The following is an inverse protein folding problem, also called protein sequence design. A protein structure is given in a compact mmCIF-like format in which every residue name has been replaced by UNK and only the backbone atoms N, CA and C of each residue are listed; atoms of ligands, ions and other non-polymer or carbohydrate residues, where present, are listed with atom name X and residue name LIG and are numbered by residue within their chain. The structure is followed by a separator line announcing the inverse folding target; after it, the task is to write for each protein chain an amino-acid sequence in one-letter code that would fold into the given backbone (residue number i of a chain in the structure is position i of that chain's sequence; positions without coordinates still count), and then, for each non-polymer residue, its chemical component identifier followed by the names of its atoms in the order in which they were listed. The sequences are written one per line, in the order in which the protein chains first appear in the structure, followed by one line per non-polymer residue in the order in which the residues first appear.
data_IF_118805608811
#
_entry.id   IF_118805608811
#
_cell.length_a   1.000
_cell.length_b   1.000
_cell.length_c   1.000
_cell.angle_alpha   90.00
_cell.angle_beta   90.00
_cell.angle_gamma   90.00
#
_symmetry.space_group_name_H-M   'P 1'
#
loop_
_entity.id
_entity.type
_entity.pdbx_description
1 polymer ?
#
# COMPACT_ATOMS: atom_id res chain seq x y z
N UNK A 1 10.75 21.30 -7.96
CA UNK A 1 9.49 20.72 -7.73
C UNK A 1 9.02 20.42 -6.26
N UNK A 2 7.82 20.26 -6.47
CA UNK A 2 7.13 19.84 -4.59
C UNK A 2 8.13 18.34 -4.57
N UNK A 3 8.83 18.49 -3.21
CA UNK A 3 9.53 17.41 -2.29
C UNK A 3 8.66 16.16 -1.79
N UNK A 4 8.69 14.65 -2.54
CA UNK A 4 8.15 13.55 -2.05
C UNK A 4 8.45 13.98 -0.28
N UNK A 5 6.74 13.96 -0.11
CA UNK A 5 6.70 13.63 1.73
C UNK A 5 6.91 12.12 1.78
N UNK A 6 7.61 11.59 2.83
CA UNK A 6 7.89 10.38 3.15
C UNK A 6 7.50 10.53 4.68
N UNK A 7 7.33 9.50 5.34
CA UNK A 7 6.50 9.08 6.87
C UNK A 7 7.63 7.58 6.80
N UNK A 8 8.20 7.66 7.73
CA UNK A 8 8.94 6.25 8.06
C UNK A 8 8.49 5.89 9.42
N UNK A 9 8.28 4.20 9.32
CA UNK A 9 7.33 3.60 10.48
C UNK A 9 8.49 2.61 10.79
N UNK A 10 9.03 2.14 12.13
CA UNK A 10 10.08 1.19 12.48
C UNK A 10 10.25 1.37 14.09
N UNK A 11 10.46 0.25 15.24
CA UNK A 11 9.87 0.35 16.18
C UNK A 11 11.99 0.37 16.49
N UNK A 12 12.63 -0.12 15.99
CA UNK A 12 13.81 0.05 15.70
C UNK A 12 14.83 1.28 15.78
N UNK A 13 14.98 2.37 16.51
CA UNK A 13 16.07 3.27 17.12
C UNK A 13 17.15 3.63 15.80
N UNK A 14 17.73 2.72 15.60
CA UNK A 14 18.83 2.85 14.80
C UNK A 14 18.75 2.62 13.48
N UNK A 15 17.72 2.10 13.14
CA UNK A 15 17.08 1.88 12.16
C UNK A 15 16.31 3.27 11.55
N UNK A 16 15.53 3.60 12.35
CA UNK A 16 15.13 5.10 12.67
C UNK A 16 15.85 5.98 11.87
N UNK A 17 16.99 5.99 12.69
CA UNK A 17 18.49 6.90 12.20
C UNK A 17 18.24 6.79 11.38
N UNK A 18 18.89 5.37 10.92
CA UNK A 18 19.41 5.52 8.96
C UNK A 18 18.39 5.93 8.56
N UNK A 19 17.05 5.51 8.52
CA UNK A 19 15.88 6.38 7.52
C UNK A 19 16.21 8.04 7.66
N UNK A 20 16.37 8.45 8.53
CA UNK A 20 16.34 10.42 9.02
C UNK A 20 17.92 10.19 7.95
N UNK A 21 18.82 9.68 8.16
CA UNK A 21 19.81 10.40 7.51
C UNK A 21 19.77 10.34 6.14
N UNK A 22 18.92 8.98 5.60
CA UNK A 22 19.18 8.86 4.31
C UNK A 22 17.95 9.13 3.57
N UNK A 23 16.61 9.51 4.07
CA UNK A 23 16.14 10.35 3.47
C UNK A 23 16.32 11.60 3.32
N UNK A 24 16.31 12.32 4.80
CA UNK A 24 16.77 13.84 4.97
C UNK A 24 17.87 13.98 4.13
N UNK A 25 18.71 13.75 3.67
CA UNK A 25 19.81 13.56 3.11
C UNK A 25 19.59 14.30 1.31
N UNK A 26 18.28 13.46 0.95
CA UNK A 26 17.19 13.82 -0.55
C UNK A 26 16.98 15.24 -0.88
N UNK A 27 17.81 15.95 -1.62
CA UNK A 27 17.23 17.58 -1.73
C UNK A 27 15.47 17.62 -2.46
N UNK A 28 15.09 16.05 -3.09
CA UNK A 28 13.75 15.89 -3.94
C UNK A 28 12.72 14.93 -2.99
N UNK A 29 13.25 14.90 -1.21
CA UNK A 29 12.57 13.90 -0.80
C UNK A 29 12.23 15.03 0.66
N UNK A 30 11.23 14.73 1.63
CA UNK A 30 11.26 15.50 3.27
C UNK A 30 10.18 14.20 3.61
N UNK A 31 11.11 14.24 4.84
CA UNK A 31 10.16 13.33 5.98
C UNK A 31 10.04 13.95 6.89
N UNK A 32 8.82 13.74 6.81
CA UNK A 32 7.64 14.18 7.48
C UNK A 32 7.40 14.02 9.07
N UNK A 33 7.66 12.68 9.08
CA UNK A 33 7.80 11.81 10.67
C UNK A 33 8.33 10.49 10.84
N UNK A 34 8.41 9.97 11.60
CA UNK A 34 9.36 9.10 12.23
C UNK A 34 8.70 8.76 13.10
N UNK A 35 8.14 7.54 13.21
CA UNK A 35 7.01 6.57 14.10
C UNK A 35 7.60 5.43 14.54
N UNK A 36 7.25 5.15 15.84
CA UNK A 36 7.91 3.50 16.48
C UNK A 36 6.94 2.80 16.26
N UNK A 37 5.71 2.98 15.89
CA UNK A 37 4.40 2.29 16.19
C UNK A 37 3.59 2.20 14.91
N UNK A 38 2.54 1.55 15.00
CA UNK A 38 1.31 1.24 14.26
C UNK A 38 0.45 2.45 14.02
N UNK A 39 0.01 2.46 15.44
CA UNK A 39 -0.73 3.49 16.20
C UNK A 39 -0.74 4.88 15.84
N UNK A 40 0.91 4.93 16.04
CA UNK A 40 1.53 7.15 15.95
C UNK A 40 1.33 7.05 14.56
N UNK A 41 1.75 5.66 13.77
CA UNK A 41 1.60 6.03 12.19
C UNK A 41 0.73 6.37 11.46
N UNK A 42 -0.30 5.20 11.86
CA UNK A 42 -1.94 6.00 11.86
C UNK A 42 -2.59 7.64 11.72
N UNK A 43 -1.62 8.23 13.07
CA UNK A 43 -2.13 9.67 13.13
C UNK A 43 -1.24 10.46 12.69
N UNK A 44 0.07 10.24 12.28
CA UNK A 44 1.15 11.05 11.71
C UNK A 44 0.91 10.87 10.08
N UNK A 45 -0.20 9.67 9.45
CA UNK A 45 -0.40 9.75 8.60
C UNK A 45 -1.25 10.98 7.92
N UNK A 46 -2.70 10.82 8.67
CA UNK A 46 -3.75 11.89 8.48
C UNK A 46 -3.23 13.26 8.60
N UNK A 47 -2.70 13.63 9.34
CA UNK A 47 -1.64 14.86 10.26
C UNK A 47 -0.98 15.42 9.00
N UNK A 48 -0.17 14.63 8.84
CA UNK A 48 1.10 15.21 7.56
C UNK A 48 1.21 14.80 6.11
N UNK A 49 0.03 14.17 5.96
CA UNK A 49 -0.48 13.98 4.59
C UNK A 49 0.57 13.10 3.83
N UNK A 50 1.49 12.38 4.00
CA UNK A 50 2.47 12.32 3.40
C UNK A 50 2.25 11.51 1.78
N UNK A 51 3.13 11.48 0.60
CA UNK A 51 3.22 11.00 -0.42
C UNK A 51 3.22 9.18 -0.50
N UNK A 52 4.70 8.94 0.48
CA UNK A 52 4.85 7.60 0.64
C UNK A 52 4.90 7.25 2.48
N UNK A 53 4.56 5.99 2.39
CA UNK A 53 4.73 5.52 4.16
C UNK A 53 5.95 4.15 3.87
N UNK A 54 7.05 4.30 4.67
CA UNK A 54 7.97 3.54 4.98
C UNK A 54 7.31 2.68 5.89
N UNK A 55 6.78 1.52 5.77
CA UNK A 55 5.95 0.23 7.34
C UNK A 55 7.13 -0.78 6.97
N UNK A 56 7.78 -1.24 8.76
CA UNK A 56 8.12 -1.98 8.89
C UNK A 56 6.75 -2.78 8.92
N UNK A 57 7.01 -4.42 9.15
CA UNK A 57 6.32 -5.55 9.41
C UNK A 57 6.02 -5.81 10.85
N UNK A 58 7.47 -5.74 10.91
CA UNK A 58 7.52 -6.29 12.40
C UNK A 58 7.87 -5.41 13.68
N UNK A 59 6.71 -4.47 13.85
CA UNK A 59 6.19 -3.49 15.37
C UNK A 59 6.15 -4.47 16.13
N UNK A 60 7.01 -4.34 16.78
CA UNK A 60 7.34 -5.13 18.43
C UNK A 60 6.08 -4.46 19.34
N UNK A 61 5.50 -5.29 19.99
CA UNK A 61 4.66 -4.62 21.18
C UNK A 61 3.68 -3.65 21.09
N UNK A 62 3.04 -3.58 19.71
CA UNK A 62 2.43 -1.99 20.02
C UNK A 62 1.25 -1.77 19.35
N UNK A 63 0.54 -3.06 19.93
CA UNK A 63 -0.68 -3.75 19.63
C UNK A 63 -1.62 -3.31 18.03
N UNK A 64 -0.98 -3.18 17.46
CA UNK A 64 -1.52 -2.89 15.92
C UNK A 64 -0.12 -3.10 15.13
N UNK A 65 -0.19 -4.52 14.35
CA UNK A 65 1.27 -4.42 13.65
C UNK A 65 1.40 -3.74 12.16
N UNK A 66 2.53 -4.21 11.38
CA UNK A 66 2.52 -3.49 10.71
C UNK A 66 1.97 -3.06 9.85
N UNK A 67 1.18 -4.70 9.13
CA UNK A 67 -0.01 -4.89 8.31
C UNK A 67 -0.99 -3.98 8.05
N UNK A 68 -1.20 -4.44 9.28
CA UNK A 68 -2.71 -3.51 9.96
C UNK A 68 -2.48 -2.16 9.47
N UNK A 69 -1.53 -1.63 10.27
CA UNK A 69 -1.19 -0.19 10.37
C UNK A 69 -1.42 0.59 8.72
N UNK A 70 -0.30 -0.57 7.74
CA UNK A 70 -0.23 -0.21 6.50
C UNK A 70 -1.77 0.11 5.70
N UNK A 71 -2.10 -1.47 6.19
CA UNK A 71 -3.54 -1.01 5.33
C UNK A 71 -4.69 0.11 5.97
N UNK A 72 -4.91 0.17 7.69
CA UNK A 72 -5.49 1.60 7.59
C UNK A 72 -5.20 2.75 7.07
N UNK A 73 -3.57 3.13 6.77
CA UNK A 73 -3.30 4.52 6.16
C UNK A 73 -3.89 4.01 4.93
N UNK A 74 -3.56 3.03 4.34
CA UNK A 74 -4.27 2.88 2.69
C UNK A 74 -5.85 3.30 2.95
N UNK A 75 -6.36 2.33 3.26
CA UNK A 75 -7.81 2.90 3.61
C UNK A 75 -8.31 4.34 3.16
N UNK A 76 -7.55 4.82 4.21
CA UNK A 76 -7.87 5.92 4.83
C UNK A 76 -6.86 7.84 4.38
N UNK A 77 -6.17 7.68 3.79
CA UNK A 77 -5.60 8.55 2.88
C UNK A 77 -5.01 7.90 1.86
N UNK A 78 -4.80 9.16 0.86
CA UNK A 78 -3.69 9.01 -0.67
C UNK A 78 -2.66 8.64 -0.43
N UNK A 79 -1.56 8.28 0.58
CA UNK A 79 -0.55 7.59 0.83
C UNK A 79 -0.20 6.36 0.19
N UNK A 80 0.72 6.13 -0.47
CA UNK A 80 1.23 5.03 -0.82
C UNK A 80 2.62 4.27 0.10
N UNK A 81 2.35 2.89 0.63
CA UNK A 81 2.97 1.98 1.18
C UNK A 81 3.89 1.29 0.72
N UNK A 82 5.14 1.49 1.09
CA UNK A 82 6.44 0.39 0.78
C UNK A 82 6.24 -0.04 2.09
N UNK A 83 6.68 -1.66 2.03
CA UNK A 83 7.03 -2.26 3.04
C UNK A 83 8.30 -2.49 3.38
N UNK A 84 9.04 -2.03 4.23
CA UNK A 84 10.14 -2.51 4.92
C UNK A 84 9.88 -4.00 5.39
N UNK A 85 11.12 -4.74 5.37
CA UNK A 85 10.71 -5.66 6.29
C UNK A 85 12.63 -6.85 6.07
N UNK A 86 12.78 -6.93 7.23
CA UNK A 86 14.03 -8.30 7.68
C UNK A 86 13.73 -9.55 6.78
N UNK A 87 12.60 -9.91 6.97
CA UNK A 87 12.00 -11.16 6.31
C UNK A 87 12.02 -11.32 5.07
N UNK A 88 13.09 -12.45 4.65
CA UNK A 88 13.13 -12.77 2.99
C UNK A 88 12.22 -13.98 2.60
N UNK A 89 11.46 -14.44 3.16
CA UNK A 89 10.51 -15.45 3.02
C UNK A 89 9.18 -15.04 2.01
N UNK A 90 9.28 -15.23 0.23
CA UNK A 90 8.60 -14.54 -0.79
C UNK A 90 7.33 -15.00 -0.28
N UNK A 91 6.45 -15.76 0.36
CA UNK A 91 5.18 -15.80 0.78
C UNK A 91 4.81 -14.69 1.67
N UNK A 92 5.33 -14.74 2.64
CA UNK A 92 4.99 -13.98 3.80
C UNK A 92 4.94 -12.51 3.37
N UNK A 93 5.74 -12.12 2.52
CA UNK A 93 6.14 -11.04 2.11
C UNK A 93 5.00 -10.00 1.39
N UNK A 94 4.67 -11.41 -0.04
CA UNK A 94 3.69 -11.04 -0.72
C UNK A 94 2.25 -10.81 -0.18
N UNK A 95 1.65 -12.19 0.90
CA UNK A 95 0.91 -11.84 1.61
C UNK A 95 0.48 -10.56 2.53
N UNK A 96 1.69 -10.02 3.26
CA UNK A 96 1.34 -8.73 3.94
C UNK A 96 1.28 -7.75 2.57
N UNK A 97 1.79 -7.96 1.76
CA UNK A 97 1.78 -6.94 0.97
C UNK A 97 0.83 -6.82 -0.19
N UNK A 98 -0.29 -7.80 0.27
CA UNK A 98 -1.65 -8.29 -0.10
C UNK A 98 -2.46 -7.25 0.65
N UNK A 99 -2.13 -7.94 1.71
CA UNK A 99 -3.08 -7.63 2.98
C UNK A 99 -3.24 -5.99 3.24
N UNK A 100 -1.82 -5.32 3.25
CA UNK A 100 -1.43 -3.77 3.49
C UNK A 100 -2.15 -3.01 2.03
N UNK A 101 -2.46 -3.49 0.99
CA UNK A 101 -2.51 -3.02 -0.37
C UNK A 101 -0.95 -2.09 -0.48
N UNK A 102 0.02 -2.56 -0.17
CA UNK A 102 1.22 -2.06 -0.49
C UNK A 102 1.59 -1.77 -2.24
N UNK A 103 2.18 -0.81 -2.04
CA UNK A 103 2.89 -0.42 -3.73
C UNK A 103 4.05 -0.71 -3.86
N UNK A 104 4.70 -1.35 -2.84
CA UNK A 104 5.73 -1.91 -3.38
C UNK A 104 6.16 -2.69 -1.82
N UNK A 105 7.40 -3.54 -2.16
CA UNK A 105 8.48 -3.32 -0.55
C UNK A 105 9.67 -3.34 -1.09
N UNK A 106 10.57 -3.23 0.08
CA UNK A 106 12.06 -3.40 0.17
C UNK A 106 12.39 -4.50 0.99
N UNK A 107 13.84 -5.41 0.78
CA UNK A 107 14.12 -5.89 1.62
C UNK A 107 15.73 -4.96 2.73
N UNK A 108 15.05 -4.76 4.17
CA UNK A 108 16.12 -4.29 4.81
C UNK A 108 17.54 -4.75 4.54
N UNK A 109 17.77 -5.58 3.82
CA UNK A 109 19.14 -5.99 3.53
C UNK A 109 19.44 -5.66 2.06
N UNK A 110 18.64 -5.16 1.38
CA UNK A 110 18.81 -4.44 0.30
C UNK A 110 18.38 -3.03 0.05
N UNK A 111 19.47 -2.66 1.53
CA UNK A 111 18.52 -1.17 1.54
C UNK A 111 18.84 0.27 0.57
N UNK A 112 19.70 -0.27 -0.60
CA UNK A 112 20.45 0.27 -1.37
C UNK A 112 19.15 0.77 -2.42
N UNK A 113 17.96 -0.29 -2.64
CA UNK A 113 17.31 -0.21 -3.40
C UNK A 113 15.76 1.06 -2.64
N UNK A 114 16.17 1.64 -1.71
CA UNK A 114 15.11 2.33 -0.69
C UNK A 114 14.55 3.32 -1.54
N UNK A 115 15.32 4.46 -1.73
CA UNK A 115 15.34 5.62 -2.55
C UNK A 115 14.97 5.63 -3.99
N UNK A 116 15.46 5.02 -5.42
CA UNK A 116 14.66 4.41 -6.10
C UNK A 116 13.64 4.01 -6.20
N UNK A 117 13.05 2.83 -5.01
CA UNK A 117 11.86 2.36 -5.02
C UNK A 117 10.80 3.78 -4.54
N UNK A 118 11.08 4.61 -3.46
CA UNK A 118 10.25 5.61 -3.17
C UNK A 118 9.92 6.85 -4.46
N UNK A 119 11.48 6.64 -5.26
CA UNK A 119 10.93 7.52 -6.53
C UNK A 119 10.20 6.98 -7.28
N UNK A 120 9.67 5.88 -8.02
CA UNK A 120 9.25 5.34 -8.89
C UNK A 120 8.07 4.88 -8.14
N UNK A 121 7.80 4.73 -6.99
CA UNK A 121 6.51 4.48 -6.12
C UNK A 121 5.46 5.81 -6.33
N UNK A 122 6.41 6.99 -6.15
CA UNK A 122 6.11 8.28 -5.73
C UNK A 122 5.59 8.76 -7.19
N UNK A 123 6.08 8.54 -8.23
CA UNK A 123 6.00 9.06 -9.64
C UNK A 123 4.74 8.04 -10.15
N UNK A 124 4.40 6.73 -10.12
CA UNK A 124 3.54 6.48 -10.39
C UNK A 124 2.94 4.68 -9.84
N UNK A 125 2.52 3.84 -10.70
CA UNK A 125 2.72 2.68 -11.07
C UNK A 125 3.82 1.62 -11.21
N UNK A 126 4.39 0.91 -10.64
CA UNK A 126 5.45 0.21 -10.85
C UNK A 126 5.65 -1.11 -11.06
N UNK A 127 6.15 -2.43 -11.59
CA UNK A 127 6.19 -3.63 -11.90
C UNK A 127 5.97 -3.95 -10.53
N UNK A 128 6.33 -3.94 -9.10
CA UNK A 128 5.71 -4.90 -7.91
C UNK A 128 4.48 -3.93 -7.81
N UNK A 129 4.00 -3.08 -7.82
CA UNK A 129 2.34 -2.64 -7.78
C UNK A 129 1.85 -3.46 -8.58
N UNK A 130 2.09 -3.68 -9.97
CA UNK A 130 1.18 -4.48 -10.97
C UNK A 130 0.76 -6.17 -10.60
N UNK A 131 2.43 -6.69 -9.79
CA UNK A 131 2.37 -7.79 -9.38
C UNK A 131 1.47 -8.13 -7.89
N UNK A 132 1.46 -7.07 -6.84
CA UNK A 132 0.54 -7.32 -5.83
C UNK A 132 -1.07 -6.56 -6.18
N UNK A 133 -0.93 -6.20 -7.57
CA UNK A 133 -2.50 -5.93 -7.57
C UNK A 133 -2.72 -7.09 -8.08
N UNK A 134 -1.56 -7.79 -9.22
CA UNK A 134 -2.33 -9.34 -9.76
C UNK A 134 -2.88 -10.34 -8.72
N UNK A 135 -2.36 -10.32 -7.66
CA UNK A 135 -2.03 -11.33 -6.23
C UNK A 135 -3.28 -11.18 -5.99
N UNK A 136 -4.06 -9.47 -5.45
CA UNK A 136 -4.86 -9.52 -5.32
C UNK A 136 -6.28 -9.90 -6.02
N UNK A 137 -6.16 -9.77 -7.30
CA UNK A 137 -6.80 -10.05 -8.27
C UNK A 137 -7.15 -11.54 -8.16
N UNK A 138 -6.29 -12.47 -7.80
CA UNK A 138 -6.36 -13.81 -7.96
C UNK A 138 -7.62 -14.52 -7.59
N UNK A 139 -7.96 -14.14 -6.10
CA UNK A 139 -9.47 -14.83 -5.49
C UNK A 139 -10.73 -14.45 -6.71
N UNK A 140 -10.45 -13.44 -7.10
CA UNK A 140 -12.08 -13.26 -7.98
C UNK A 140 -12.11 -13.96 -9.52
N UNK A 141 -13.33 -14.60 -9.76
CA UNK A 141 -13.52 -15.57 -10.67
C UNK A 141 -13.28 -14.23 -11.88
N UNK A 142 -13.56 -14.99 -13.18
CA UNK A 142 -13.83 -14.17 -14.68
C UNK A 142 -14.83 -13.31 -14.72
N UNK A 143 -15.87 -13.47 -14.02
CA UNK A 143 -16.86 -12.57 -14.11
C UNK A 143 -17.02 -11.36 -13.27
N UNK A 144 -16.46 -12.11 -12.01
CA UNK A 144 -16.17 -11.05 -11.05
C UNK A 144 -15.00 -9.82 -10.79
N UNK A 145 -14.02 -10.12 -12.18
CA UNK A 145 -12.93 -9.35 -12.55
C UNK A 145 -13.91 -8.71 -13.63
N UNK A 146 -14.67 -8.88 -14.75
CA UNK A 146 -15.31 -8.16 -15.16
C UNK A 146 -15.91 -6.85 -14.57
N UNK A 147 -16.61 -7.39 -13.33
CA UNK A 147 -17.62 -6.97 -12.51
C UNK A 147 -16.41 -5.58 -11.98
N UNK A 148 -15.54 -6.04 -11.24
CA UNK A 148 -14.30 -5.03 -10.76
C UNK A 148 -14.17 -3.79 -11.89
N UNK A 149 -13.85 -4.55 -13.16
CA UNK A 149 -13.23 -3.26 -14.13
C UNK A 149 -14.42 -2.08 -14.35
N UNK A 150 -15.18 -3.02 -14.78
CA UNK A 150 -16.59 -1.95 -14.63
C UNK A 150 -16.79 -1.03 -13.65
N UNK A 151 -16.60 -1.39 -12.01
CA UNK A 151 -16.66 -0.55 -10.79
C UNK A 151 -15.40 0.50 -11.12
N UNK A 152 -14.04 0.28 -11.86
CA UNK A 152 -13.26 1.12 -11.87
C UNK A 152 -13.45 1.97 -13.24
N UNK A 153 -14.82 2.10 -13.68
CA UNK A 153 -15.00 2.78 -15.13
C UNK A 153 -14.79 2.36 -16.19
N UNK A 154 -14.28 1.01 -16.36
CA UNK A 154 -13.82 0.46 -17.69
C UNK A 154 -14.87 0.42 -18.39
N UNK A 155 -14.92 0.48 -20.15
CA UNK A 155 -16.18 -0.27 -20.33
C UNK A 155 -15.34 -1.76 -20.72
N UNK A 156 -16.54 -2.69 -20.56
CA UNK A 156 -16.41 -4.26 -20.26
C UNK A 156 -17.94 -4.64 -20.35
N UNK A 157 -17.92 -5.76 -21.01
CA UNK A 157 -19.14 -6.19 -21.76
C UNK A 157 -19.37 -6.88 -20.28
N UNK A 158 -20.56 -6.45 -19.18
CA UNK A 158 -21.66 -7.60 -18.62
C UNK A 158 -22.33 -8.27 -18.40
N UNK A 159 -22.40 -9.78 -18.62
CA UNK A 159 -23.57 -10.65 -19.94
C UNK A 159 -23.94 -11.66 -18.31
N UNK A 160 -24.45 -10.44 -17.73
CA UNK A 160 -25.37 -10.79 -16.75
C UNK A 160 -26.56 -9.74 -16.32
N UNK A 161 -27.69 -10.39 -15.37
CA UNK A 161 -28.83 -9.92 -15.08
C UNK A 161 -28.55 -8.69 -14.09
N UNK A 162 -29.02 -7.74 -13.93
CA UNK A 162 -28.98 -6.91 -13.35
C UNK A 162 -28.54 -7.25 -11.43
N UNK A 163 -29.52 -8.19 -11.24
CA UNK A 163 -28.95 -8.63 -9.84
C UNK A 163 -28.01 -9.31 -9.62
N UNK A 164 -27.78 -10.24 -11.29
CA UNK A 164 -26.44 -11.34 -10.85
C UNK A 164 -25.23 -9.87 -10.34
N UNK A 165 -25.12 -8.76 -11.18
CA UNK A 165 -24.14 -8.19 -11.04
C UNK A 165 -24.42 -7.42 -9.95
N UNK A 166 -24.95 -6.99 -9.16
CA UNK A 166 -25.34 -6.14 -8.00
C UNK A 166 -24.88 -7.09 -6.49
N UNK A 167 -25.01 -8.65 -7.03
CA UNK A 167 -24.83 -10.01 -6.04
C UNK A 167 -23.23 -9.92 -6.14
N UNK A 168 -22.66 -10.30 -7.89
CA UNK A 168 -20.76 -9.94 -7.88
C UNK A 168 -20.23 -8.92 -7.52
N UNK A 169 -20.81 -7.42 -7.60
CA UNK A 169 -20.44 -6.41 -6.74
C UNK A 169 -19.82 -6.64 -5.33
N UNK A 170 -20.77 -7.19 -4.42
CA UNK A 170 -20.97 -7.25 -3.30
C UNK A 170 -19.79 -8.59 -2.79
N UNK A 171 -19.95 -9.74 -3.58
CA UNK A 171 -18.87 -10.56 -3.56
C UNK A 171 -17.11 -10.01 -3.72
N UNK A 172 -17.19 -9.05 -4.72
CA UNK A 172 -15.71 -8.27 -5.18
C UNK A 172 -15.23 -7.53 -3.97
N UNK A 173 -16.23 -6.95 -3.73
CA UNK A 173 -15.74 -5.92 -2.36
C UNK A 173 -15.50 -6.77 -0.85
N UNK A 174 -16.05 -7.77 -0.72
CA UNK A 174 -16.22 -8.95 0.20
C UNK A 174 -14.82 -9.70 0.39
N UNK A 175 -14.18 -10.26 -0.72
CA UNK A 175 -13.49 -11.10 -1.02
C UNK A 175 -12.06 -9.97 -1.11
N UNK A 176 -12.33 -8.71 -1.65
CA UNK A 176 -11.02 -7.78 -1.46
C UNK A 176 -10.76 -7.59 0.04
N UNK A 177 -12.02 -7.68 1.01
CA UNK A 177 -11.81 -6.89 2.38
C UNK A 177 -11.77 -5.49 1.79
N UNK A 178 -12.65 -4.44 1.54
CA UNK A 178 -13.44 -3.43 0.89
C UNK A 178 -14.43 -2.84 1.41
N UNK A 179 -14.78 -1.95 1.87
CA UNK A 179 -16.16 -1.84 2.89
C UNK A 179 -17.72 -0.86 1.80
N UNK A 180 -16.98 -0.35 0.75
CA UNK A 180 -17.55 -0.03 -0.45
C UNK A 180 -16.75 0.00 -2.13
N UNK A 181 -17.43 0.91 -3.26
CA UNK A 181 -17.13 0.79 -4.09
C UNK A 181 -16.05 2.63 -4.33
N UNK A 182 -16.43 3.10 -3.12
CA UNK A 182 -15.23 4.03 -3.83
C UNK A 182 -13.90 4.12 -2.84
N UNK A 183 -14.10 3.36 -1.78
CA UNK A 183 -12.98 2.77 -1.27
C UNK A 183 -12.11 1.71 -2.42
N UNK A 184 -12.77 0.66 -3.30
CA UNK A 184 -12.12 -0.02 -4.29
C UNK A 184 -11.12 1.36 -5.45
N UNK A 185 -12.33 1.90 -5.94
CA UNK A 185 -12.10 3.44 -6.53
C UNK A 185 -10.42 3.54 -6.32
N UNK A 186 -10.61 4.34 -4.56
CA UNK A 186 -9.77 4.67 -4.14
C UNK A 186 -8.12 3.93 -4.63
N UNK A 187 -8.33 2.63 -3.55
CA UNK A 187 -6.96 1.84 -3.84
C UNK A 187 -6.46 1.92 -5.05
N UNK A 188 -7.42 1.24 -5.61
CA UNK A 188 -6.80 0.72 -6.96
C UNK A 188 -6.94 1.67 -8.45
N UNK A 189 -6.97 2.90 -8.37
CA UNK A 189 -6.43 3.83 -8.78
C UNK A 189 -4.65 4.40 -8.74
N UNK A 190 -4.19 3.85 -7.65
CA UNK A 190 -2.54 4.09 -7.86
C UNK A 190 -2.13 2.59 -8.35
N UNK A 191 -2.78 1.62 -8.49
CA UNK A 191 -2.45 0.38 -9.35
C UNK A 191 -2.13 0.51 -10.69
N UNK A 192 -3.41 1.21 -11.11
CA UNK A 192 -3.97 1.61 -12.42
C UNK A 192 -3.86 2.78 -13.23
N UNK A 193 -3.21 3.49 -12.43
CA UNK A 193 -2.72 4.80 -13.24
C UNK A 193 -1.85 5.21 -14.17
#
# INVERSE_FOLDING_TARGET
MKPIRVLAVDDDPDFQYLLEQTVGSQPDMELVAVCPDGVEACRAARRHCPDIVLMDLDLRNTGMDGAEAARTIRLKTAARVIILTADDDPSTVIDASVHAFASGYVFKSQFTLLLPTIRETAAGSTPQSHLICAALLQSLTSAERAVFYSLLGKDVALHSSTKTIANQQTSVLRKLGLPNKQTLRHIFSTYMG
#
